data_IF_546494888987
#
_entry.id   IF_546494888987
#
_cell.length_a   1.000
_cell.length_b   1.000
_cell.length_c   1.000
_cell.angle_alpha   90.00
_cell.angle_beta   90.00
_cell.angle_gamma   90.00
#
_symmetry.space_group_name_H-M   'P 1'
#
loop_
_entity.id
_entity.type
_entity.pdbx_description
1 polymer ?
#
# COMPACT_ATOMS: atom_id res chain seq x y z
N UNK A 1 14.98 -9.67 15.73
CA UNK A 1 14.69 -9.23 14.39
C UNK A 1 13.24 -8.18 14.63
N UNK A 2 13.28 -7.08 14.18
CA UNK A 2 11.52 -6.28 13.49
C UNK A 2 11.03 -7.21 12.73
N UNK A 3 9.72 -7.18 13.34
CA UNK A 3 8.62 -7.97 12.25
C UNK A 3 8.29 -6.87 11.33
N UNK A 4 8.29 -7.46 9.99
CA UNK A 4 7.55 -6.36 8.59
C UNK A 4 6.53 -6.09 9.34
N UNK A 5 6.10 -5.06 8.91
CA UNK A 5 4.63 -4.23 9.15
C UNK A 5 4.48 -3.58 7.37
N UNK A 6 3.18 -4.11 6.80
CA UNK A 6 2.91 -4.29 5.69
C UNK A 6 1.41 -3.19 6.08
N UNK A 7 0.95 -1.88 5.21
CA UNK A 7 -0.11 -1.34 5.04
C UNK A 7 -0.57 -1.79 4.02
N UNK A 8 -1.98 -1.85 3.49
CA UNK A 8 -2.60 -1.60 2.27
C UNK A 8 -4.14 -0.71 2.41
N UNK A 9 -4.27 -0.72 1.30
CA UNK A 9 -5.87 0.21 0.73
C UNK A 9 -6.36 -0.95 0.90
N UNK A 10 -7.29 -1.14 2.11
CA UNK A 10 -8.62 -2.40 2.53
C UNK A 10 -9.94 -2.12 1.96
N UNK A 11 -10.69 -2.02 3.13
CA UNK A 11 -10.62 -3.25 3.61
C UNK A 11 -10.59 -4.79 3.43
N UNK A 12 -10.27 -5.24 4.70
CA UNK A 12 -9.62 -6.95 4.79
C UNK A 12 -10.70 -7.53 3.16
N UNK A 13 -10.19 -8.65 2.62
CA UNK A 13 -10.96 -9.12 1.73
C UNK A 13 -10.54 -8.64 0.33
N UNK A 14 -10.29 -6.94 -0.15
CA UNK A 14 -10.05 -6.63 -1.10
C UNK A 14 -9.00 -7.13 -2.23
N UNK A 15 -9.28 -7.06 -3.48
CA UNK A 15 -8.00 -7.47 -3.91
C UNK A 15 -6.70 -6.65 -3.39
N UNK A 16 -6.20 -6.06 -3.10
CA UNK A 16 -5.07 -5.23 -2.70
C UNK A 16 -4.88 -5.76 -1.09
N UNK A 17 -6.03 -6.21 -0.58
CA UNK A 17 -5.00 -7.17 1.11
C UNK A 17 -4.98 -8.51 -0.13
N UNK A 18 -5.35 -9.67 -0.76
CA UNK A 18 -5.06 -10.39 -1.54
C UNK A 18 -3.40 -10.72 -2.15
N UNK A 19 -3.53 -9.45 -2.52
CA UNK A 19 -1.72 -9.16 -3.24
C UNK A 19 -0.61 -8.87 -2.10
N UNK A 20 -1.39 -8.42 -0.49
CA UNK A 20 -0.44 -8.63 0.40
C UNK A 20 -0.41 -9.60 0.63
N UNK A 21 -1.01 -10.40 0.99
CA UNK A 21 -1.81 -12.11 1.73
C UNK A 21 -0.89 -13.28 0.37
N UNK A 22 -0.17 -12.50 -0.84
CA UNK A 22 0.29 -13.25 -1.55
C UNK A 22 1.67 -13.08 -1.79
N UNK A 23 1.97 -11.47 -1.34
CA UNK A 23 2.83 -11.60 -1.88
C UNK A 23 4.19 -11.26 -0.78
N UNK A 24 3.98 -11.39 0.71
CA UNK A 24 4.47 -11.02 1.77
C UNK A 24 4.66 -12.34 2.66
N UNK A 25 5.30 -12.44 3.37
CA UNK A 25 5.09 -14.05 4.63
C UNK A 25 4.17 -13.59 5.27
N UNK A 26 3.98 -15.08 5.76
CA UNK A 26 2.52 -14.97 6.62
C UNK A 26 2.60 -14.23 8.13
N UNK A 27 3.74 -14.36 8.55
CA UNK A 27 4.39 -13.72 10.00
C UNK A 27 4.36 -11.83 10.05
N UNK A 28 4.22 -11.07 8.56
CA UNK A 28 4.14 -9.56 8.15
C UNK A 28 2.98 -9.06 8.98
N UNK A 29 3.27 -8.10 9.89
CA UNK A 29 1.97 -7.42 10.64
C UNK A 29 0.90 -6.61 9.32
N UNK A 30 -0.33 -7.15 9.11
CA UNK A 30 -0.53 -6.06 7.90
C UNK A 30 -1.50 -5.34 9.09
N UNK A 31 -1.73 -4.00 7.96
CA UNK A 31 -3.04 -2.62 8.88
C UNK A 31 -3.54 -2.11 7.40
N UNK A 32 -4.70 -2.49 7.62
CA UNK A 32 -5.72 -1.94 6.87
C UNK A 32 -6.11 -0.34 6.65
N UNK A 33 -5.94 0.37 5.67
CA UNK A 33 -6.06 1.49 5.27
C UNK A 33 -7.10 2.38 4.98
N UNK A 34 -8.52 3.24 5.04
CA UNK A 34 -9.96 3.03 4.18
C UNK A 34 -9.05 4.28 2.97
N UNK A 35 -8.24 4.83 2.86
CA UNK A 35 -8.00 5.50 1.92
C UNK A 35 -6.22 5.11 1.21
N UNK A 36 -5.99 5.41 0.43
CA UNK A 36 -4.89 5.37 -0.77
C UNK A 36 -3.57 6.33 0.11
N UNK A 37 -3.94 7.79 0.58
CA UNK A 37 -3.63 8.70 1.24
C UNK A 37 -2.54 8.47 2.61
N UNK A 38 -3.85 7.78 3.23
CA UNK A 38 -3.77 7.56 4.14
C UNK A 38 -2.55 6.31 4.64
N UNK A 39 -2.60 5.26 3.55
CA UNK A 39 -1.94 4.40 3.66
C UNK A 39 -0.10 4.25 3.34
N UNK A 40 -0.16 5.61 2.50
CA UNK A 40 0.94 6.17 1.60
C UNK A 40 1.17 7.02 3.07
N UNK A 41 0.90 7.55 3.63
CA UNK A 41 1.31 8.68 5.05
C UNK A 41 1.86 7.28 6.14
N UNK A 42 1.48 6.50 6.10
CA UNK A 42 1.70 5.86 7.45
C UNK A 42 2.91 4.92 7.21
N UNK A 43 3.66 4.69 5.94
CA UNK A 43 5.21 4.79 5.26
C UNK A 43 6.24 6.19 5.50
N UNK A 44 5.35 7.15 5.11
CA UNK A 44 6.57 8.26 5.71
C UNK A 44 6.60 8.43 7.23
N UNK A 45 5.54 8.14 8.00
CA UNK A 45 5.28 8.23 9.42
C UNK A 45 6.17 6.65 10.25
N UNK A 46 6.89 6.28 9.63
CA UNK A 46 7.21 5.17 10.20
C UNK A 46 6.54 4.09 10.87
N UNK A 47 5.12 4.37 10.51
CA UNK A 47 3.88 3.36 11.07
C UNK A 47 3.92 1.91 10.78
N UNK A 48 4.37 1.66 9.61
CA UNK A 48 4.33 0.64 9.00
C UNK A 48 5.75 0.90 7.53
N UNK A 49 6.59 -0.84 7.55
CA UNK A 49 7.47 -0.46 6.56
C UNK A 49 7.56 -0.41 4.71
N UNK A 50 6.18 -0.51 4.71
CA UNK A 50 5.59 -0.80 3.41
C UNK A 50 4.10 -0.48 2.94
N UNK A 51 3.63 -0.12 1.80
CA UNK A 51 2.40 0.27 1.42
C UNK A 51 2.03 -0.96 0.04
N UNK A 52 0.61 -1.02 0.10
CA UNK A 52 0.42 -1.65 -1.35
C UNK A 52 -1.03 -0.64 -1.27
N UNK A 53 -0.58 -0.23 -2.64
CA UNK A 53 -1.93 0.82 -2.91
C UNK A 53 -2.24 0.06 -4.37
N UNK A 54 -3.23 0.91 -5.29
CA UNK A 54 -3.61 0.27 -6.48
C UNK A 54 -2.79 1.14 -7.64
N UNK A 55 -1.90 1.11 -8.73
CA UNK A 55 -1.42 1.51 -9.47
C UNK A 55 -2.93 1.78 -11.09
N UNK A 56 -3.00 0.16 -10.97
CA UNK A 56 -3.70 0.52 -12.24
C UNK A 56 -5.04 -0.42 -11.98
N UNK A 57 -6.46 0.08 -12.90
CA UNK A 57 -7.47 -1.02 -12.82
C UNK A 57 -7.45 -1.31 -14.02
N UNK A 58 -8.06 -2.31 -14.09
CA UNK A 58 -8.60 -3.24 -15.43
C UNK A 58 -9.83 -2.47 -16.19
N UNK A 59 -10.37 -1.89 -15.35
CA UNK A 59 -11.60 -1.23 -16.20
C UNK A 59 -11.13 0.93 -16.51
N UNK A 60 -10.61 1.29 -15.53
CA UNK A 60 -10.36 3.10 -15.92
C UNK A 60 -9.04 3.41 -15.96
N UNK A 61 -8.23 2.31 -15.71
CA UNK A 61 -6.73 2.86 -16.55
C UNK A 61 -6.02 3.01 -15.11
N UNK A 62 -5.20 3.72 -15.43
CA UNK A 62 -4.36 4.35 -14.06
C UNK A 62 -4.97 4.88 -12.77
N UNK A 63 -4.69 4.68 -11.73
CA UNK A 63 -5.13 5.04 -10.42
C UNK A 63 -4.59 6.52 -10.33
N UNK A 64 -5.26 7.35 -10.88
CA UNK A 64 -4.11 9.20 -10.37
C UNK A 64 -3.80 9.06 -9.35
N UNK A 65 -4.52 9.18 -8.63
CA UNK A 65 -4.85 9.62 -7.10
C UNK A 65 -3.33 8.97 -6.73
N UNK A 66 -3.05 7.79 -6.67
CA UNK A 66 -1.48 6.86 -6.57
C UNK A 66 -0.59 7.99 -6.98
N UNK A 67 -0.88 8.13 -8.45
CA UNK A 67 0.41 8.67 -8.72
C UNK A 67 0.68 10.31 -8.64
N UNK A 68 -0.61 10.91 -8.27
CA UNK A 68 -0.47 12.39 -8.20
C UNK A 68 -0.13 12.45 -6.97
N UNK A 69 -0.03 11.55 -5.66
CA UNK A 69 0.61 11.73 -4.33
C UNK A 69 2.07 10.82 -3.94
N UNK A 70 2.75 9.96 -5.06
CA UNK A 70 4.02 9.87 -5.58
C UNK A 70 4.88 10.77 -5.94
N UNK A 71 4.04 11.80 -6.73
CA UNK A 71 4.88 12.92 -7.51
C UNK A 71 4.82 14.05 -6.59
N UNK A 72 3.76 14.24 -5.84
CA UNK A 72 3.62 15.90 -5.30
C UNK A 72 3.59 15.92 -3.59
N UNK A 73 3.13 14.72 -3.12
CA UNK A 73 3.19 14.99 -1.71
C UNK A 73 3.81 14.26 -0.70
N UNK A 74 4.47 13.08 -1.34
CA UNK A 74 5.41 12.14 -0.62
C UNK A 74 6.47 11.36 -0.98
N UNK A 75 7.42 11.18 -0.75
CA UNK A 75 8.88 11.49 -1.75
C UNK A 75 9.15 9.58 -1.58
N UNK A 76 8.06 8.63 -1.47
CA UNK A 76 8.15 7.46 -1.61
C UNK A 76 8.76 6.61 -3.20
N UNK A 77 9.06 5.79 -2.98
CA UNK A 77 9.78 4.42 -3.80
C UNK A 77 9.37 3.46 -4.22
N UNK A 78 9.10 3.50 -5.55
CA UNK A 78 8.02 1.92 -5.62
C UNK A 78 9.29 0.42 -5.37
N UNK A 79 9.09 -0.32 -4.51
CA UNK A 79 9.82 -1.22 -4.58
C UNK A 79 9.82 -2.59 -4.84
N UNK A 80 8.20 -3.04 -5.52
CA UNK A 80 7.50 -3.79 -6.31
C UNK A 80 6.45 -3.63 -7.22
N UNK A 81 5.65 -4.44 -7.86
CA UNK A 81 4.54 -4.48 -8.66
C UNK A 81 3.85 -5.75 -8.87
#
# INVERSE_FOLDING_TARGET
>A
MKQLTVGYFGPEATFTHLAVCSCFPKDAVQRAYATIPQCMDAVSKGEVDLAVVPLENALEGSVNLTIDYLIHEEALSIVGK
#
